data_IF_248184295746
#
_entry.id   IF_248184295746
#
_cell.length_a   1.000
_cell.length_b   1.000
_cell.length_c   1.000
_cell.angle_alpha   90.00
_cell.angle_beta   90.00
_cell.angle_gamma   90.00
#
_symmetry.space_group_name_H-M   'P 1'
#
loop_
_entity.id
_entity.type
_entity.pdbx_description
1 polymer ?
#
# COMPACT_ATOMS: atom_id res chain seq x y z
N UNK A 1 4.30 -23.01 8.34
CA UNK A 1 4.81 -23.61 7.69
C UNK A 1 4.24 -23.65 6.21
N UNK A 2 3.34 -25.30 5.76
CA UNK A 2 2.53 -24.84 5.14
C UNK A 2 1.95 -23.16 4.24
N UNK A 3 1.02 -22.78 5.32
CA UNK A 3 1.04 -21.03 4.98
C UNK A 3 1.73 -20.18 5.08
N UNK A 4 2.47 -20.10 5.63
CA UNK A 4 3.70 -19.09 5.67
C UNK A 4 4.45 -19.08 4.37
N UNK A 5 4.75 -20.21 3.92
CA UNK A 5 5.99 -20.83 3.22
C UNK A 5 5.62 -20.95 1.52
N UNK A 6 4.15 -21.07 1.57
CA UNK A 6 3.46 -21.49 0.19
C UNK A 6 3.44 -22.63 -0.10
N UNK A 7 3.67 -23.59 0.61
CA UNK A 7 4.30 -25.05 0.45
C UNK A 7 3.15 -25.42 -0.40
N UNK A 8 3.24 -26.35 -1.25
CA UNK A 8 1.85 -27.32 -2.22
C UNK A 8 1.39 -27.99 -1.19
N UNK A 9 0.07 -28.13 -0.70
CA UNK A 9 -0.49 -29.02 -0.13
C UNK A 9 -0.09 -30.66 0.10
N UNK A 10 0.50 -31.12 -1.70
CA UNK A 10 0.92 -32.19 -1.76
C UNK A 10 2.27 -32.39 -0.89
N UNK A 11 2.88 -31.62 -0.97
CA UNK A 11 4.46 -31.70 0.44
C UNK A 11 4.09 -32.57 1.26
N UNK A 12 3.43 -32.70 1.79
CA UNK A 12 3.05 -33.72 2.93
C UNK A 12 2.70 -35.16 2.65
N UNK A 13 2.71 -35.69 1.41
CA UNK A 13 2.71 -36.31 0.87
C UNK A 13 4.15 -37.20 0.29
N UNK A 14 5.27 -36.09 -0.22
CA UNK A 14 6.65 -35.98 -0.56
C UNK A 14 7.67 -37.50 0.46
N UNK A 15 7.93 -38.06 -0.66
CA UNK A 15 8.91 -39.39 0.31
C UNK A 15 9.94 -39.06 1.32
N UNK A 16 10.69 -37.55 0.55
CA UNK A 16 11.57 -36.68 1.48
C UNK A 16 10.80 -36.19 2.90
N UNK A 17 9.52 -35.71 2.90
CA UNK A 17 9.18 -35.34 3.76
C UNK A 17 8.60 -36.16 4.97
N UNK A 18 8.03 -37.32 4.34
CA UNK A 18 8.04 -38.42 5.10
C UNK A 18 9.29 -38.92 5.93
N UNK A 19 10.38 -39.50 5.38
CA UNK A 19 11.63 -39.41 5.78
C UNK A 19 12.45 -38.64 7.11
N UNK A 20 12.20 -37.30 6.67
CA UNK A 20 13.01 -36.23 7.88
C UNK A 20 11.57 -36.23 8.90
N UNK A 21 10.69 -36.46 8.68
CA UNK A 21 9.63 -36.42 9.58
C UNK A 21 9.63 -37.36 11.00
N UNK A 22 9.61 -38.42 9.94
CA UNK A 22 9.81 -40.13 10.53
C UNK A 22 11.17 -40.22 11.43
N UNK A 23 12.05 -39.22 10.80
CA UNK A 23 13.55 -39.11 11.67
C UNK A 23 13.47 -38.20 12.73
N UNK A 24 12.48 -37.23 12.89
CA UNK A 24 12.62 -36.17 13.98
C UNK A 24 11.52 -36.28 14.97
N UNK A 25 10.69 -36.81 14.98
CA UNK A 25 9.28 -37.31 15.35
C UNK A 25 8.66 -38.38 15.03
N UNK A 26 8.39 -39.90 15.26
CA UNK A 26 8.48 -40.88 14.56
C UNK A 26 6.97 -41.31 15.07
N UNK A 27 6.66 -40.37 16.16
CA UNK A 27 5.33 -40.65 16.39
C UNK A 27 4.43 -39.76 15.58
N UNK A 28 4.63 -38.89 15.14
CA UNK A 28 4.10 -38.02 14.24
C UNK A 28 3.33 -38.13 13.11
N UNK A 29 2.17 -38.68 13.12
CA UNK A 29 0.89 -39.01 11.98
C UNK A 29 1.03 -38.08 11.34
N UNK A 30 1.52 -38.43 9.86
CA UNK A 30 1.36 -36.88 8.79
C UNK A 30 0.20 -36.93 8.25
N UNK A 31 -0.30 -35.50 8.09
CA UNK A 31 -1.50 -35.42 7.64
C UNK A 31 -2.02 -35.42 6.29
N UNK A 32 -3.35 -36.17 6.05
CA UNK A 32 -3.42 -36.26 4.36
C UNK A 32 -3.89 -35.05 3.61
N UNK A 33 -3.58 -34.94 2.86
CA UNK A 33 -4.13 -33.37 1.62
C UNK A 33 -5.53 -32.59 2.33
N UNK A 34 -6.30 -33.67 2.78
CA UNK A 34 -7.82 -32.99 3.01
C UNK A 34 -7.94 -32.48 4.69
N UNK A 35 -7.12 -33.42 5.25
CA UNK A 35 -6.75 -33.15 6.78
C UNK A 35 -6.14 -31.39 6.84
N UNK A 36 -5.54 -31.51 5.87
CA UNK A 36 -4.10 -30.45 5.95
C UNK A 36 -5.07 -29.12 5.40
N UNK A 37 -6.20 -29.38 4.01
CA UNK A 37 -7.10 -28.06 3.82
C UNK A 37 -7.82 -27.96 4.97
N UNK A 38 -8.65 -29.05 5.66
CA UNK A 38 -9.40 -28.77 7.03
C UNK A 38 -8.81 -27.58 7.72
N UNK A 39 -7.20 -28.12 8.50
CA UNK A 39 -6.89 -27.05 9.16
C UNK A 39 -6.37 -26.07 8.84
N UNK A 40 -5.99 -25.76 7.62
CA UNK A 40 -6.08 -24.52 6.76
C UNK A 40 -6.95 -23.29 6.95
N UNK A 41 -8.54 -24.01 6.82
CA UNK A 41 -9.56 -23.42 6.87
C UNK A 41 -10.07 -23.09 8.19
N UNK A 42 -9.80 -24.22 9.22
CA UNK A 42 -10.02 -23.42 10.91
C UNK A 42 -8.91 -22.71 11.70
N UNK A 43 -7.21 -22.42 11.01
CA UNK A 43 -6.59 -21.60 11.25
C UNK A 43 -7.17 -20.29 10.76
N UNK A 44 -7.79 -20.17 9.24
CA UNK A 44 -8.04 -18.86 8.65
C UNK A 44 -9.53 -18.48 9.38
N UNK A 45 -10.72 -19.15 10.14
CA UNK A 45 -11.50 -19.09 10.69
C UNK A 45 -11.16 -18.52 12.22
N UNK A 46 -10.06 -19.06 12.72
CA UNK A 46 -9.70 -18.46 14.02
C UNK A 46 -9.00 -16.71 13.94
N UNK A 47 -8.22 -17.06 12.69
CA UNK A 47 -7.61 -15.59 12.88
C UNK A 47 -8.90 -14.36 12.25
N UNK A 48 -9.07 -15.14 11.50
CA UNK A 48 -10.37 -13.87 10.58
C UNK A 48 -10.76 -13.33 11.88
N UNK A 49 -11.45 -14.16 12.81
CA UNK A 49 -12.47 -13.65 14.12
C UNK A 49 -11.13 -12.70 14.78
N UNK A 50 -9.99 -13.27 15.30
CA UNK A 50 -9.39 -12.45 15.83
C UNK A 50 -9.17 -10.95 15.64
N UNK A 51 -8.83 -11.08 14.20
CA UNK A 51 -8.67 -9.70 12.92
C UNK A 51 -9.98 -8.69 13.13
N UNK A 52 -11.02 -9.41 13.00
CA UNK A 52 -12.59 -8.81 13.02
C UNK A 52 -12.43 -7.90 14.52
N UNK A 53 -11.80 -8.83 15.65
CA UNK A 53 -12.37 -8.01 17.16
C UNK A 53 -11.36 -7.28 17.30
N UNK A 54 -9.74 -7.28 16.37
CA UNK A 54 -9.16 -6.16 16.39
C UNK A 54 -9.79 -4.90 15.84
N UNK A 55 -10.23 -4.94 14.18
CA UNK A 55 -10.78 -4.33 13.91
C UNK A 55 -12.10 -3.49 14.49
N UNK A 56 -12.62 -4.28 15.12
CA UNK A 56 -13.98 -3.72 16.00
C UNK A 56 -13.19 -2.84 17.42
N UNK A 57 -12.70 -3.18 18.01
CA UNK A 57 -12.11 -2.44 18.69
C UNK A 57 -11.17 -1.76 18.76
N UNK A 58 -10.77 -1.10 17.43
CA UNK A 58 -9.84 -0.23 17.09
C UNK A 58 -10.72 1.52 16.77
N UNK A 59 -10.07 2.36 17.78
CA UNK A 59 -10.83 3.67 17.61
C UNK A 59 -10.29 4.63 16.36
N UNK A 60 -9.37 4.05 15.63
CA UNK A 60 -9.41 4.86 13.91
C UNK A 60 -10.17 4.54 13.23
N UNK A 61 -10.26 5.07 11.54
CA UNK A 61 -10.64 4.69 10.73
C UNK A 61 -9.91 4.01 9.67
N UNK A 62 -10.75 3.11 9.53
CA UNK A 62 -10.07 2.37 8.29
C UNK A 62 -9.39 2.39 6.46
N UNK A 63 -8.64 2.63 6.09
CA UNK A 63 -8.54 3.16 4.84
C UNK A 63 -8.36 1.47 3.97
N UNK A 64 -9.15 1.32 2.90
CA UNK A 64 -9.04 0.37 1.94
C UNK A 64 -8.15 0.13 0.85
N UNK A 65 -7.65 -0.62 0.27
CA UNK A 65 -6.81 -0.54 -0.84
C UNK A 65 -7.71 -1.85 -1.60
N UNK A 66 -8.00 -1.88 -2.96
CA UNK A 66 -8.34 -2.98 -3.84
C UNK A 66 -7.40 -2.95 -5.03
N UNK A 67 -7.37 -4.27 -5.18
CA UNK A 67 -6.27 -4.30 -6.40
C UNK A 67 -6.75 -5.49 -7.37
N UNK A 68 -6.88 -5.37 -8.64
CA UNK A 68 -7.85 -7.00 -9.51
C UNK A 68 -6.60 -7.04 -10.01
N UNK A 69 -6.76 -8.57 -10.08
CA UNK A 69 -5.38 -9.01 -11.53
C UNK A 69 -6.37 -10.29 -12.27
N UNK A 70 -5.61 -10.56 -13.29
CA UNK A 70 -6.42 -11.77 -13.96
C UNK A 70 -5.13 -12.75 -14.03
N UNK A 71 -5.26 -13.92 -13.60
CA UNK A 71 -4.24 -15.03 -13.86
C UNK A 71 -4.12 -15.15 -15.09
N UNK A 72 -3.05 -15.29 -15.99
CA UNK A 72 -3.00 -15.39 -17.48
C UNK A 72 -2.86 -17.10 -17.91
N UNK A 73 -2.57 -17.83 -17.26
CA UNK A 73 -2.89 -19.43 -17.04
C UNK A 73 -3.99 -19.55 -16.93
N UNK A 74 -5.03 -19.16 -16.77
CA UNK A 74 -6.64 -19.51 -16.40
C UNK A 74 -7.90 -19.10 -16.59
N UNK A 75 -7.43 -17.15 -17.10
CA UNK A 75 -8.22 -16.43 -17.39
C UNK A 75 -8.95 -16.02 -16.14
N UNK A 76 -8.52 -16.17 -14.68
CA UNK A 76 -9.63 -16.24 -13.98
C UNK A 76 -8.93 -14.52 -13.06
N UNK A 77 -10.04 -13.63 -13.03
CA UNK A 77 -9.86 -12.49 -12.15
C UNK A 77 -10.41 -12.60 -10.89
N UNK A 78 -9.55 -12.17 -9.97
CA UNK A 78 -9.08 -12.17 -8.57
C UNK A 78 -9.00 -10.60 -8.48
N UNK A 79 -10.15 -10.55 -6.73
CA UNK A 79 -9.97 -8.74 -6.01
C UNK A 79 -9.34 -9.33 -4.99
N UNK A 80 -8.06 -8.87 -4.46
CA UNK A 80 -7.49 -8.50 -2.89
C UNK A 80 -8.12 -7.03 -2.33
N UNK A 81 -8.53 -7.40 -1.10
CA UNK A 81 -9.02 -6.13 -0.53
C UNK A 81 -8.17 -6.16 0.65
N UNK A 82 -7.28 -5.06 0.88
CA UNK A 82 -6.54 -4.75 2.24
C UNK A 82 -6.81 -3.79 2.73
N UNK A 83 -6.90 -3.83 3.99
CA UNK A 83 -7.12 -3.05 5.21
C UNK A 83 -6.08 -2.13 5.85
N UNK A 84 -6.14 -0.91 5.64
CA UNK A 84 -5.50 -0.19 6.10
C UNK A 84 -5.48 0.63 7.44
N UNK A 85 -4.80 0.74 8.42
CA UNK A 85 -5.37 1.50 9.89
C UNK A 85 -4.07 1.31 10.79
N UNK A 86 -3.95 2.53 11.63
CA UNK A 86 -3.10 2.86 12.75
C UNK A 86 -3.80 1.89 13.93
N UNK A 87 -3.07 1.33 14.64
CA UNK A 87 -3.72 0.65 16.00
C UNK A 87 -3.22 1.33 17.05
N UNK A 88 -4.20 0.51 18.37
CA UNK A 88 -3.83 1.32 19.39
C UNK A 88 -1.94 1.19 20.26
N UNK A 89 -1.20 0.70 19.65
CA UNK A 89 0.36 1.03 19.61
C UNK A 89 0.85 1.88 18.81
N UNK A 90 0.01 2.70 18.03
CA UNK A 90 0.63 3.36 17.30
C UNK A 90 1.16 3.17 15.93
N UNK A 91 1.04 1.80 15.56
CA UNK A 91 1.58 1.02 14.47
C UNK A 91 1.12 0.84 13.40
N UNK A 92 1.22 1.46 11.76
CA UNK A 92 0.88 1.03 10.72
C UNK A 92 0.67 -0.62 10.63
N UNK A 93 -1.02 -0.59 10.06
CA UNK A 93 -1.00 -2.39 10.53
C UNK A 93 -1.97 -2.27 8.85
N UNK A 94 -0.85 -3.39 7.68
CA UNK A 94 -1.86 -3.26 6.42
C UNK A 94 -1.84 -4.79 6.83
N UNK A 95 -3.69 -5.11 6.35
CA UNK A 95 -3.90 -7.03 6.18
C UNK A 95 -4.88 -6.81 5.22
N UNK A 96 -5.01 -7.97 4.48
CA UNK A 96 -5.58 -8.43 3.42
C UNK A 96 -6.83 -9.14 4.09
N UNK A 97 -7.92 -8.51 3.90
CA UNK A 97 -9.06 -8.50 4.54
C UNK A 97 -10.22 -9.62 4.09
N UNK A 98 -9.88 -9.45 2.27
CA UNK A 98 -10.66 -10.42 1.30
C UNK A 98 -9.60 -10.79 0.22
N UNK A 99 -9.65 -11.96 -0.18
CA UNK A 99 -9.06 -12.19 -1.75
C UNK A 99 -10.12 -13.06 -2.61
N UNK A 100 -11.02 -12.63 -3.47
CA UNK A 100 -11.67 -13.36 -3.65
C UNK A 100 -11.48 -13.57 -5.43
N UNK A 101 -12.09 -14.68 -5.77
CA UNK A 101 -12.27 -15.15 -7.53
C UNK A 101 -13.37 -14.14 -7.60
N UNK A 102 -13.30 -13.06 -8.46
CA UNK A 102 -14.68 -12.58 -9.70
C UNK A 102 -14.52 -13.56 -10.67
N UNK A 103 -15.46 -13.66 -11.07
CA UNK A 103 -16.22 -13.98 -12.67
C UNK A 103 -15.75 -12.96 -13.76
N UNK A 104 -15.56 -13.41 -15.04
CA UNK A 104 -15.83 -12.14 -15.99
C UNK A 104 -17.58 -12.44 -16.48
N UNK A 105 -17.76 -10.58 -16.67
CA UNK A 105 -17.60 -9.67 -17.05
C UNK A 105 -17.12 -8.90 -15.65
N UNK A 106 -15.97 -8.25 -15.35
CA UNK A 106 -15.84 -7.28 -14.16
C UNK A 106 -16.46 -6.12 -13.82
N UNK A 107 -17.17 -5.74 -14.23
CA UNK A 107 -18.51 -4.81 -14.72
C UNK A 107 -18.05 -4.20 -12.92
N UNK A 108 -18.55 -2.51 -13.10
CA UNK A 108 -18.36 -1.97 -11.65
C UNK A 108 -19.63 -2.31 -10.34
N UNK A 109 -20.56 -3.12 -11.38
CA UNK A 109 -21.26 -3.35 -10.54
C UNK A 109 -21.64 -4.54 -9.65
N UNK A 110 -20.72 -5.30 -10.21
CA UNK A 110 -20.29 -6.78 -10.02
C UNK A 110 -19.14 -6.65 -8.64
N UNK A 111 -17.95 -5.26 -9.00
CA UNK A 111 -17.06 -4.83 -8.06
C UNK A 111 -18.03 -4.11 -7.05
N UNK A 112 -18.59 -3.36 -7.15
CA UNK A 112 -19.30 -2.75 -5.94
C UNK A 112 -20.01 -3.55 -5.11
N UNK A 113 -21.02 -4.37 -5.63
CA UNK A 113 -21.72 -5.73 -4.89
C UNK A 113 -20.21 -6.19 -4.02
N UNK A 114 -19.42 -6.98 -4.04
CA UNK A 114 -18.20 -7.19 -3.63
C UNK A 114 -17.93 -6.36 -2.55
N UNK A 115 -17.92 -5.11 -2.60
CA UNK A 115 -16.95 -4.52 -2.49
C UNK A 115 -17.77 -3.91 -0.82
N UNK A 116 -19.43 -3.96 -0.85
CA UNK A 116 -20.40 -3.63 -0.15
C UNK A 116 -20.50 -5.04 0.77
N UNK A 117 -20.29 -6.45 0.06
CA UNK A 117 -20.27 -7.45 0.54
C UNK A 117 -19.04 -7.10 2.03
N UNK A 118 -17.94 -7.40 1.13
CA UNK A 118 -16.84 -7.02 2.21
C UNK A 118 -16.99 -6.13 3.29
N UNK A 119 -17.48 -5.09 2.95
CA UNK A 119 -17.43 -3.88 4.33
C UNK A 119 -18.87 -4.08 5.50
N UNK A 120 -20.32 -5.05 4.67
CA UNK A 120 -20.57 -5.61 5.79
C UNK A 120 -20.07 -6.94 6.55
N UNK A 121 -19.83 -7.99 5.90
CA UNK A 121 -19.02 -9.00 6.35
C UNK A 121 -17.56 -8.36 7.06
N UNK A 122 -17.25 -7.93 7.23
CA UNK A 122 -16.03 -7.47 8.04
C UNK A 122 -16.64 -6.34 9.02
N UNK A 123 -17.77 -5.99 9.30
CA UNK A 123 -18.29 -4.43 10.31
C UNK A 123 -17.41 -3.40 10.27
N UNK A 124 -16.97 -2.96 8.59
CA UNK A 124 -15.91 -1.90 8.77
C UNK A 124 -16.92 -0.45 8.55
N UNK A 125 -18.65 -0.79 7.96
CA UNK A 125 -18.93 0.00 6.66
C UNK A 125 -19.34 1.27 7.49
N UNK A 126 -19.03 1.47 8.79
CA UNK A 126 -19.44 2.80 9.39
C UNK A 126 -17.63 3.37 10.24
N UNK A 127 -16.80 2.89 9.72
CA UNK A 127 -15.26 3.03 10.20
C UNK A 127 -14.69 3.11 9.26
N UNK A 128 -14.68 3.22 7.64
CA UNK A 128 -14.14 3.60 6.17
C UNK A 128 -13.68 5.14 6.19
N UNK A 129 -12.60 4.89 5.70
CA UNK A 129 -12.33 6.37 5.65
C UNK A 129 -12.09 6.82 3.97
N UNK A 130 -11.17 5.90 3.84
CA UNK A 130 -10.94 6.49 2.23
C UNK A 130 -10.81 4.68 1.38
N UNK A 131 -11.16 5.04 0.01
CA UNK A 131 -10.97 3.55 -0.95
C UNK A 131 -10.07 3.86 -2.08
N UNK A 132 -8.66 3.70 -2.04
CA UNK A 132 -7.97 3.45 -3.05
C UNK A 132 -8.06 2.64 -3.89
N UNK A 133 -8.59 2.76 -5.16
CA UNK A 133 -8.64 1.60 -6.32
C UNK A 133 -7.47 1.56 -7.36
N UNK A 134 -7.24 0.52 -8.05
CA UNK A 134 -6.41 1.03 -9.25
C UNK A 134 -7.76 1.33 -9.92
N UNK A 135 -6.59 3.00 -11.21
CA UNK A 135 -7.22 2.71 -12.23
C UNK A 135 -7.35 2.25 -13.04
N UNK A 136 -8.22 0.99 -12.80
CA UNK A 136 -8.50 0.14 -13.96
C UNK A 136 -9.94 0.50 -14.86
N UNK A 137 -9.38 0.36 -16.09
CA UNK A 137 -10.21 0.66 -17.33
C UNK A 137 -9.65 -0.27 -18.51
N UNK A 138 -8.58 -1.55 -18.31
CA UNK A 138 -8.43 -2.26 -18.92
C UNK A 138 -8.13 -1.98 -20.32
N UNK A 139 -6.26 -0.83 -19.86
CA UNK A 139 -5.62 -1.00 -20.65
C UNK A 139 -6.10 -0.37 -22.22
N UNK A 140 -6.75 0.32 -22.58
CA UNK A 140 -7.39 0.60 -23.76
C UNK A 140 -6.55 1.27 -24.43
N UNK A 141 -5.84 0.45 -25.31
CA UNK A 141 -4.87 1.03 -26.35
C UNK A 141 -3.58 1.22 -26.09
N UNK A 142 -2.46 0.86 -25.66
CA UNK A 142 -1.25 0.87 -25.93
C UNK A 142 -0.47 -0.54 -24.96
N UNK A 143 0.49 -1.44 -26.16
CA UNK A 143 0.74 -1.21 -27.66
C UNK A 143 0.71 -2.79 -27.46
N UNK A 144 0.10 -2.67 -29.09
CA UNK A 144 0.65 -4.13 -29.81
C UNK A 144 2.15 -4.82 -29.23
N UNK A 145 1.82 -5.88 -28.91
CA UNK A 145 3.31 -6.98 -28.84
C UNK A 145 2.10 -8.38 -29.38
N UNK A 146 2.31 -8.62 -30.66
CA UNK A 146 2.00 -10.12 -30.64
C UNK A 146 3.36 -11.02 -30.34
N UNK A 147 2.77 -12.23 -29.17
CA UNK A 147 3.12 -13.16 -29.24
C UNK A 147 4.75 -13.87 -30.17
N UNK A 148 5.99 -13.19 -29.47
CA UNK A 148 6.95 -14.31 -30.07
C UNK A 148 6.97 -15.63 -29.39
N UNK A 149 6.47 -16.20 -30.65
CA UNK A 149 6.24 -17.61 -31.10
C UNK A 149 7.45 -18.16 -31.61
N UNK A 150 8.08 -18.58 -30.84
CA UNK A 150 9.46 -19.49 -31.42
C UNK A 150 10.05 -19.81 -32.79
N UNK A 151 10.52 -18.64 -33.87
CA UNK A 151 11.44 -18.90 -34.59
C UNK A 151 12.54 -17.55 -34.47
N UNK A 152 13.54 -18.15 -35.66
CA UNK A 152 13.95 -16.78 -36.37
C UNK A 152 15.38 -16.25 -35.55
N UNK A 153 16.19 -17.38 -36.11
CA UNK A 153 17.90 -16.92 -36.60
C UNK A 153 18.46 -16.12 -37.52
N UNK A 154 17.50 -15.14 -37.48
CA UNK A 154 18.07 -13.95 -38.93
C UNK A 154 17.87 -12.36 -38.69
N UNK A 155 18.41 -11.93 -37.62
CA UNK A 155 18.28 -10.21 -36.85
C UNK A 155 19.34 -9.93 -37.78
N UNK A 156 19.32 -8.89 -38.86
CA UNK A 156 20.38 -8.13 -39.37
C UNK A 156 20.42 -7.17 -39.07
N UNK A 157 20.10 -6.43 -38.35
CA UNK A 157 19.92 -4.77 -37.48
C UNK A 157 20.12 -5.67 -36.07
N UNK A 158 21.53 -4.91 -35.37
CA UNK A 158 21.81 -4.98 -33.71
C UNK A 158 21.61 -3.74 -33.35
N UNK A 159 21.10 -3.60 -32.18
CA UNK A 159 21.31 -2.11 -32.00
C UNK A 159 22.16 -1.28 -31.83
N UNK A 160 22.30 0.06 -32.59
CA UNK A 160 24.13 0.47 -32.14
C UNK A 160 24.23 1.40 -31.17
N UNK A 161 25.51 1.93 -30.88
CA UNK A 161 25.71 2.29 -30.04
C UNK A 161 25.08 3.59 -29.50
N UNK A 162 24.55 4.20 -30.40
CA UNK A 162 23.20 5.46 -30.27
C UNK A 162 22.38 4.75 -29.45
N UNK A 163 21.79 3.85 -29.74
CA UNK A 163 20.63 2.80 -29.02
C UNK A 163 21.27 2.79 -27.73
N UNK A 164 22.22 2.19 -27.32
CA UNK A 164 22.68 2.15 -25.79
C UNK A 164 22.82 2.83 -25.39
N UNK A 165 23.36 4.23 -25.67
CA UNK A 165 23.29 5.42 -25.21
C UNK A 165 22.09 6.24 -24.93
N UNK A 166 21.04 5.75 -25.77
CA UNK A 166 19.47 6.52 -25.18
C UNK A 166 19.17 5.40 -24.68
N UNK A 167 19.04 4.23 -24.48
CA UNK A 167 18.32 3.38 -23.11
C UNK A 167 18.90 3.57 -22.16
N UNK A 168 20.48 3.99 -21.94
CA UNK A 168 21.05 3.98 -20.62
C UNK A 168 20.47 5.41 -20.38
N UNK A 169 20.18 6.55 -20.97
CA UNK A 169 19.44 7.98 -20.73
C UNK A 169 17.89 7.30 -20.15
N UNK A 170 17.33 6.60 -21.40
CA UNK A 170 15.57 6.26 -20.29
C UNK A 170 15.86 6.09 -19.18
N UNK A 171 16.68 5.10 -19.01
CA UNK A 171 16.76 4.22 -17.73
C UNK A 171 17.21 5.52 -16.87
N UNK A 172 17.95 6.18 -17.02
CA UNK A 172 18.54 7.21 -15.42
C UNK A 172 17.15 7.91 -15.62
N UNK A 173 16.68 8.22 -16.11
CA UNK A 173 15.75 9.15 -16.34
C UNK A 173 14.46 8.46 -15.76
N UNK A 174 14.08 7.29 -15.94
CA UNK A 174 13.16 6.33 -15.34
C UNK A 174 13.05 5.70 -14.03
N UNK A 175 14.57 6.15 -13.52
CA UNK A 175 14.85 5.50 -11.92
C UNK A 175 14.02 6.51 -11.11
N UNK A 176 13.43 7.86 -11.64
CA UNK A 176 12.99 8.75 -10.38
C UNK A 176 11.19 7.79 -10.17
N UNK A 177 10.77 7.30 -11.16
CA UNK A 177 9.43 6.54 -11.07
C UNK A 177 9.90 5.33 -10.16
N UNK A 178 10.96 4.45 -10.55
CA UNK A 178 11.01 3.32 -9.51
C UNK A 178 11.34 3.76 -7.94
N UNK A 179 12.21 4.96 -8.11
CA UNK A 179 11.90 4.96 -6.40
C UNK A 179 10.88 5.83 -5.94
N UNK A 180 10.11 6.77 -6.17
CA UNK A 180 8.41 6.89 -5.86
C UNK A 180 7.83 5.48 -6.10
N UNK A 181 8.02 4.37 -6.71
CA UNK A 181 7.09 3.13 -6.61
C UNK A 181 7.43 2.62 -5.24
N UNK A 182 8.83 2.29 -5.14
CA UNK A 182 9.74 2.14 -3.99
C UNK A 182 9.15 2.71 -2.73
N UNK A 183 8.98 4.01 -3.02
CA UNK A 183 8.42 4.55 -1.45
C UNK A 183 7.09 4.51 -1.06
N UNK A 184 6.19 4.31 -1.79
CA UNK A 184 4.47 4.21 -2.03
C UNK A 184 4.42 2.89 -1.88
N UNK A 185 5.28 2.43 -2.27
CA UNK A 185 5.15 0.24 -1.67
C UNK A 185 5.44 0.26 -0.31
N UNK A 186 5.95 1.27 0.33
CA UNK A 186 6.51 0.80 1.95
C UNK A 186 5.04 0.70 2.73
N UNK A 187 4.97 -0.57 3.56
CA UNK A 187 4.13 -0.99 4.20
C UNK A 187 4.30 -0.90 6.12
N UNK A 188 5.32 -0.62 6.29
CA UNK A 188 5.77 -0.20 7.45
C UNK A 188 6.06 1.08 8.07
N UNK A 189 5.96 1.97 7.02
CA UNK A 189 5.70 3.84 7.33
C UNK A 189 4.71 4.31 6.94
N UNK A 190 4.19 5.66 7.13
CA UNK A 190 3.31 6.58 6.70
C UNK A 190 3.93 6.84 5.25
N UNK A 191 2.82 6.38 4.12
CA UNK A 191 3.60 7.13 2.74
C UNK A 191 2.73 8.40 2.32
N UNK A 192 1.56 8.51 3.17
CA UNK A 192 0.89 9.94 2.63
C UNK A 192 1.54 10.96 2.42
N UNK A 193 2.17 11.15 3.76
CA UNK A 193 2.93 12.22 4.04
C UNK A 193 4.02 13.01 3.07
N UNK A 194 4.43 11.99 2.55
CA UNK A 194 5.69 11.94 1.93
C UNK A 194 5.10 12.30 0.11
N UNK A 195 3.34 11.96 -0.01
CA UNK A 195 3.11 12.02 -1.60
C UNK A 195 3.43 13.64 -2.27
N UNK A 196 2.96 14.59 -1.79
CA UNK A 196 3.42 15.50 -1.94
C UNK A 196 4.33 15.87 -2.98
N UNK A 197 5.63 15.65 -1.81
CA UNK A 197 7.10 16.22 -2.19
C UNK A 197 7.32 15.33 -3.64
N UNK A 198 6.68 14.11 -3.52
CA UNK A 198 7.46 12.74 -4.47
C UNK A 198 6.74 12.99 -5.74
N UNK A 199 5.58 13.68 -5.56
CA UNK A 199 4.92 14.00 -6.83
C UNK A 199 5.54 15.29 -7.86
N UNK A 200 5.77 16.25 -6.46
CA UNK A 200 6.51 17.01 -7.48
C UNK A 200 7.80 16.76 -7.85
N UNK A 201 8.58 16.17 -7.24
CA UNK A 201 9.58 16.00 -7.88
C UNK A 201 10.07 15.15 -9.32
N UNK A 202 8.67 14.29 -9.06
CA UNK A 202 8.53 13.69 -11.00
C UNK A 202 7.92 14.19 -11.09
N UNK A 203 6.98 15.65 -11.68
CA UNK A 203 6.81 16.43 -12.04
C UNK A 203 8.04 17.38 -12.40
N UNK A 204 8.90 17.85 -11.70
CA UNK A 204 10.14 18.78 -11.79
C UNK A 204 11.20 17.90 -13.30
N UNK A 205 11.18 16.95 -12.63
CA UNK A 205 12.08 15.57 -14.04
C UNK A 205 11.02 15.39 -14.60
N UNK A 206 10.09 15.43 -15.29
CA UNK A 206 9.57 15.69 -16.63
C UNK A 206 9.66 16.57 -17.07
N UNK A 207 9.36 17.97 -16.58
CA UNK A 207 10.02 19.18 -16.94
C UNK A 207 11.36 19.10 -17.67
N UNK A 208 12.23 18.87 -16.90
CA UNK A 208 13.44 18.55 -17.02
C UNK A 208 13.69 18.22 -18.26
N UNK A 209 13.52 16.57 -18.47
CA UNK A 209 12.95 16.03 -19.70
C UNK A 209 12.73 16.67 -21.01
N UNK A 210 11.77 17.56 -20.69
CA UNK A 210 11.89 18.13 -21.71
C UNK A 210 12.54 18.98 -22.43
N UNK A 211 13.70 19.71 -21.82
CA UNK A 211 14.76 20.26 -22.41
C UNK A 211 15.96 19.26 -22.62
N UNK A 212 15.46 17.94 -22.86
CA UNK A 212 17.17 17.02 -23.30
C UNK A 212 17.43 17.05 -24.20
N UNK A 213 18.38 16.79 -24.93
CA UNK A 213 19.33 16.80 -26.32
C UNK A 213 18.46 16.10 -27.22
N UNK A 214 17.89 14.71 -26.59
CA UNK A 214 17.25 13.78 -27.06
C UNK A 214 16.18 13.65 -27.57
N UNK A 215 15.38 14.29 -28.88
CA UNK A 215 13.97 14.44 -29.20
C UNK A 215 13.07 13.15 -28.61
N UNK A 216 13.69 11.74 -28.94
CA UNK A 216 12.99 10.92 -28.04
C UNK A 216 12.74 11.01 -26.54
N UNK A 217 13.75 11.45 -25.37
CA UNK A 217 13.25 11.75 -24.22
C UNK A 217 11.97 13.26 -24.19
N UNK A 218 11.94 14.10 -24.61
CA UNK A 218 11.22 15.33 -25.23
C UNK A 218 9.33 14.69 -25.60
N UNK A 219 9.86 13.60 -26.20
CA UNK A 219 8.26 13.58 -26.78
C UNK A 219 7.87 12.08 -25.18
N UNK A 220 8.86 11.57 -24.85
CA UNK A 220 8.15 11.36 -23.68
C UNK A 220 7.91 11.53 -22.55
N UNK A 221 8.75 12.86 -22.22
CA UNK A 221 8.15 14.26 -21.58
C UNK A 221 7.01 14.43 -21.99
N UNK A 222 6.56 14.92 -22.72
CA UNK A 222 5.48 15.56 -23.48
C UNK A 222 4.41 14.47 -23.01
N UNK A 223 4.06 13.13 -23.46
CA UNK A 223 3.17 12.21 -23.06
C UNK A 223 3.17 11.99 -21.69
N UNK A 224 3.93 11.78 -20.81
CA UNK A 224 4.23 12.10 -19.73
C UNK A 224 3.38 12.98 -18.95
N UNK A 225 4.11 13.90 -19.63
CA UNK A 225 3.12 15.33 -18.51
C UNK A 225 1.54 15.59 -18.83
N UNK A 226 1.12 15.28 -20.11
CA UNK A 226 -0.57 14.80 -20.48
C UNK A 226 -0.41 14.04 -19.49
N UNK A 227 0.03 12.59 -18.79
CA UNK A 227 -1.00 11.83 -18.05
C UNK A 227 -0.41 12.31 -16.65
N UNK A 228 -0.05 13.01 -16.36
CA UNK A 228 0.93 13.39 -14.80
C UNK A 228 -0.88 14.50 -14.49
N UNK A 229 -1.13 15.40 -15.79
CA UNK A 229 -1.99 16.55 -15.43
C UNK A 229 -3.43 15.96 -15.52
N UNK A 230 -3.27 14.84 -16.14
CA UNK A 230 -5.28 14.13 -15.87
C UNK A 230 -5.54 13.32 -14.83
N UNK A 231 -3.76 12.94 -14.03
CA UNK A 231 -4.12 12.64 -12.64
C UNK A 231 -4.31 13.50 -11.91
N UNK A 232 -3.48 14.56 -11.89
CA UNK A 232 -3.50 15.94 -10.91
C UNK A 232 -4.65 16.34 -11.02
N UNK A 233 -5.09 16.92 -12.28
CA UNK A 233 -6.55 17.24 -12.28
C UNK A 233 -7.68 16.62 -11.03
N UNK A 234 -8.18 15.39 -10.56
CA UNK A 234 -8.70 14.54 -10.02
C UNK A 234 -7.68 14.20 -8.86
N UNK A 235 -7.21 15.12 -8.26
CA UNK A 235 -5.81 14.89 -7.04
C UNK A 235 -7.27 14.99 -6.11
N UNK A 236 -7.18 14.34 -4.67
CA UNK A 236 -7.66 14.01 -3.68
C UNK A 236 -6.80 15.13 -2.48
N UNK A 237 -7.58 16.48 -2.12
CA UNK A 237 -6.96 16.79 -1.44
C UNK A 237 -6.09 16.66 0.24
N UNK A 238 -7.22 15.77 0.55
CA UNK A 238 -6.93 14.66 1.57
C UNK A 238 -5.43 14.24 1.83
N UNK A 239 -4.85 14.01 0.72
CA UNK A 239 -3.19 13.97 0.51
C UNK A 239 -2.43 14.73 0.90
N UNK A 240 -2.44 16.32 0.42
CA UNK A 240 -2.18 17.18 0.94
C UNK A 240 -2.41 17.44 2.73
N UNK A 241 -3.22 17.07 3.41
CA UNK A 241 -3.90 17.18 4.52
C UNK A 241 -2.72 16.26 5.16
N UNK A 242 -2.70 15.11 5.28
CA UNK A 242 -1.76 14.08 5.05
C UNK A 242 0.02 15.14 5.30
N UNK A 243 -0.06 15.59 4.48
CA UNK A 243 1.49 16.56 4.92
C UNK A 243 1.55 18.01 5.35
N UNK A 244 0.63 18.19 5.35
CA UNK A 244 0.35 20.09 6.54
C UNK A 244 0.17 18.87 7.74
N UNK A 245 0.22 17.78 7.96
CA UNK A 245 -0.08 17.18 9.71
C UNK A 245 1.53 16.29 9.84
N UNK A 246 2.41 16.49 8.53
CA UNK A 246 4.27 16.14 8.88
C UNK A 246 4.21 17.76 9.43
N UNK A 247 5.05 17.64 10.64
CA UNK A 247 5.70 18.71 11.41
C UNK A 247 7.00 19.48 10.40
N UNK A 248 7.59 18.30 9.71
CA UNK A 248 8.87 18.90 8.96
C UNK A 248 7.87 19.95 7.75
N UNK A 249 7.00 20.05 7.35
CA UNK A 249 6.29 20.06 6.17
C UNK A 249 5.37 21.35 6.25
N UNK A 250 4.64 21.61 7.08
CA UNK A 250 3.16 21.89 6.99
C UNK A 250 2.78 23.00 6.60
N UNK A 251 2.37 24.26 6.34
CA UNK A 251 1.70 24.68 5.21
C UNK A 251 3.11 25.43 4.30
N UNK A 252 4.13 24.96 4.96
CA UNK A 252 5.78 25.58 3.70
C UNK A 252 5.22 24.32 2.62
N UNK A 253 5.38 23.77 2.57
CA UNK A 253 5.31 22.71 1.94
C UNK A 253 4.51 23.02 0.05
N UNK A 254 3.23 23.90 0.56
CA UNK A 254 2.36 23.97 -0.21
C UNK A 254 3.15 25.72 -0.83
N UNK A 255 3.09 26.40 0.12
CA UNK A 255 4.03 27.97 -0.40
C UNK A 255 4.86 27.42 -1.59
N UNK A 256 5.72 26.62 -1.12
CA UNK A 256 6.89 25.99 -2.15
C UNK A 256 6.29 25.68 -3.40
N UNK A 257 5.41 24.26 -3.29
CA UNK A 257 5.65 23.75 -4.68
C UNK A 257 3.92 24.29 -5.55
N UNK A 258 2.88 24.67 -4.78
CA UNK A 258 1.76 25.16 -5.74
C UNK A 258 2.25 26.38 -6.65
N UNK A 259 2.78 27.26 -6.56
CA UNK A 259 3.55 28.34 -7.46
C UNK A 259 3.99 27.41 -8.76
N UNK A 260 4.45 26.35 -8.53
CA UNK A 260 5.22 25.54 -9.47
C UNK A 260 3.79 24.58 -10.15
N UNK A 261 3.15 23.97 -9.72
CA UNK A 261 2.27 23.86 -10.22
C UNK A 261 0.89 24.31 -11.02
N UNK A 262 0.90 25.17 -10.40
CA UNK A 262 -0.64 26.11 -10.81
C UNK A 262 -0.76 27.71 -11.45
N UNK A 263 0.55 27.92 -10.75
CA UNK A 263 0.31 29.36 -11.28
C UNK A 263 0.10 30.56 -10.21
N UNK A 264 -0.72 30.84 -11.55
CA UNK A 264 -1.49 32.35 -10.40
C UNK A 264 -2.75 31.78 -9.80
N UNK A 265 -3.05 30.70 -9.95
CA UNK A 265 -4.50 29.99 -9.03
C UNK A 265 -4.06 29.10 -7.90
N UNK A 266 -2.44 29.44 -7.16
CA UNK A 266 -1.80 28.78 -6.27
C UNK A 266 -2.57 29.21 -4.88
N UNK A 267 -2.57 30.31 -4.83
CA UNK A 267 -3.74 30.70 -3.79
C UNK A 267 -4.98 30.96 -3.83
N UNK A 268 -5.58 29.99 -4.79
CA UNK A 268 -7.27 29.40 -4.32
C UNK A 268 -6.93 28.21 -4.26
N UNK A 269 -6.22 27.27 -4.89
CA UNK A 269 -5.89 25.70 -4.31
C UNK A 269 -5.69 25.58 -2.60
N UNK A 270 -4.30 26.54 -2.33
CA UNK A 270 -3.96 26.68 -0.91
C UNK A 270 -5.38 26.87 -0.02
N UNK A 271 -6.05 28.13 -0.45
CA UNK A 271 -7.72 28.27 0.21
C UNK A 271 -8.37 27.00 0.41
N UNK A 272 -8.51 26.48 -0.31
CA UNK A 272 -9.49 25.23 -1.04
C UNK A 272 -8.83 24.28 0.20
N UNK A 273 -7.85 24.05 -0.01
CA UNK A 273 -7.07 22.87 1.06
C UNK A 273 -7.04 23.24 2.41
N UNK A 274 -6.50 24.43 3.26
CA UNK A 274 -7.49 24.72 4.31
C UNK A 274 -8.58 24.35 4.61
N UNK A 275 -9.65 24.96 3.49
CA UNK A 275 -10.87 24.93 3.93
C UNK A 275 -11.49 23.49 4.57
N UNK A 276 -10.76 22.40 3.49
CA UNK A 276 -11.26 20.79 4.02
C UNK A 276 -10.34 20.39 4.63
N UNK A 277 -9.32 20.80 5.53
CA UNK A 277 -8.78 20.66 6.81
C UNK A 277 -9.77 21.46 7.75
N UNK A 278 -10.23 22.66 7.84
CA UNK A 278 -10.95 23.21 8.79
C UNK A 278 -12.49 22.88 9.09
N UNK A 279 -12.77 21.98 7.58
CA UNK A 279 -14.22 21.17 7.42
C UNK A 279 -13.77 19.79 8.71
N UNK A 280 -12.90 19.34 8.42
CA UNK A 280 -12.34 18.09 9.46
C UNK A 280 -11.81 18.10 10.28
N UNK A 281 -11.39 19.15 11.04
CA UNK A 281 -11.18 19.76 12.73
C UNK A 281 -13.01 19.54 12.93
N UNK A 282 -13.43 20.48 12.47
CA UNK A 282 -15.54 20.62 12.72
C UNK A 282 -15.85 19.41 12.75
N UNK A 283 -15.52 18.46 12.08
CA UNK A 283 -16.22 16.96 12.09
C UNK A 283 -15.74 16.16 13.04
N UNK A 284 -14.53 16.26 13.77
CA UNK A 284 -14.15 15.15 14.83
C UNK A 284 -13.97 15.86 15.57
N UNK A 285 -14.37 17.33 15.93
CA UNK A 285 -14.39 18.50 17.42
C UNK A 285 -16.22 17.88 17.74
N UNK A 286 -16.96 17.48 16.83
CA UNK A 286 -18.14 17.78 16.88
C UNK A 286 -18.50 16.24 17.70
N UNK A 287 -17.62 15.27 17.08
CA UNK A 287 -17.66 13.49 17.37
C UNK A 287 -16.95 13.83 19.43
N UNK A 288 -16.21 14.60 19.20
CA UNK A 288 -15.49 14.44 20.63
C UNK A 288 -16.37 15.37 21.79
N UNK A 289 -16.91 16.37 21.26
CA UNK A 289 -17.97 17.89 21.81
C UNK A 289 -19.34 16.57 21.95
N UNK A 290 -19.87 15.68 21.92
CA UNK A 290 -20.94 14.38 22.10
C UNK A 290 -20.42 13.74 23.15
N UNK A 291 -19.11 13.81 23.62
CA UNK A 291 -18.54 13.08 24.52
C UNK A 291 -18.33 13.28 25.88
N UNK A 292 -18.24 15.07 25.70
CA UNK A 292 -17.60 15.90 26.78
C UNK A 292 -18.41 17.14 26.84
N UNK A 293 -18.96 18.10 27.62
CA UNK A 293 -19.20 19.30 27.79
C UNK A 293 -18.45 20.43 28.24
N UNK A 294 -17.97 21.24 27.52
CA UNK A 294 -17.12 22.78 27.79
C UNK A 294 -15.28 22.52 28.01
N UNK A 295 -15.02 22.90 27.29
CA UNK A 295 -14.07 24.13 27.29
C UNK A 295 -14.08 25.26 26.34
N UNK A 296 -13.94 26.36 26.41
CA UNK A 296 -13.85 27.42 25.48
C UNK A 296 -12.75 28.59 25.84
N UNK A 297 -11.71 28.67 24.89
CA UNK A 297 -10.15 29.28 25.35
C UNK A 297 -9.20 29.40 23.94
N UNK A 298 -9.20 30.42 23.34
CA UNK A 298 -8.60 31.53 22.83
C UNK A 298 -7.12 30.54 21.54
N UNK A 299 -7.27 30.63 20.29
CA UNK A 299 -6.23 29.92 19.43
C UNK A 299 -7.09 28.82 18.87
N UNK A 300 -7.74 28.01 17.77
CA UNK A 300 -8.07 26.74 17.53
C UNK A 300 -6.89 25.98 17.96
N UNK A 301 -6.92 24.82 18.51
CA UNK A 301 -5.90 23.91 18.03
C UNK A 301 -5.22 23.51 16.94
N UNK A 302 -5.33 23.43 15.99
CA UNK A 302 -5.25 24.15 14.78
C UNK A 302 -4.33 25.29 14.36
N UNK A 303 -4.59 26.45 14.82
CA UNK A 303 -3.70 27.40 14.84
C UNK A 303 -2.28 27.57 15.44
N UNK A 304 -2.65 27.19 16.84
CA UNK A 304 -1.37 26.86 17.64
C UNK A 304 -0.29 25.43 16.77
N UNK A 305 -0.93 24.64 15.93
CA UNK A 305 -0.19 23.53 15.73
C UNK A 305 0.79 24.68 14.32
N UNK A 306 0.01 25.30 13.95
CA UNK A 306 0.62 25.84 12.43
C UNK A 306 1.27 27.09 12.66
N UNK A 307 1.48 27.15 13.78
CA UNK A 307 2.47 28.75 14.25
C UNK A 307 3.17 28.28 14.79
N UNK A 308 3.70 26.98 15.40
CA UNK A 308 5.00 26.15 15.78
C UNK A 308 5.92 26.42 14.61
N UNK A 309 7.15 26.10 15.25
CA UNK A 309 8.44 26.25 14.11
C UNK A 309 8.59 24.35 13.57
N UNK A 310 8.65 24.07 12.47
CA UNK A 310 9.27 23.59 11.88
C UNK A 310 10.41 22.37 12.75
N UNK A 311 10.49 21.24 12.93
CA UNK A 311 11.35 20.72 12.68
C UNK A 311 12.50 20.18 11.83
N UNK A 312 13.64 20.68 12.24
CA UNK A 312 14.59 20.02 10.64
C UNK A 312 14.32 18.56 10.91
N UNK A 313 14.85 17.79 9.12
CA UNK A 313 14.41 16.83 9.27
C UNK A 313 16.05 16.08 10.03
N UNK A 314 14.90 15.05 10.81
CA UNK A 314 16.35 14.53 11.52
C UNK A 314 16.22 12.70 10.73
N UNK A 315 17.28 12.19 10.80
CA UNK A 315 17.37 10.46 10.36
C UNK A 315 16.99 9.83 11.27
N UNK A 316 15.29 9.07 11.12
CA UNK A 316 14.80 7.72 11.98
C UNK A 316 14.00 8.69 12.38
N UNK A 317 12.82 10.09 11.96
CA UNK A 317 11.97 11.07 12.98
C UNK A 317 10.60 10.03 11.85
N UNK A 318 10.15 9.07 13.42
CA UNK A 318 8.86 8.44 13.19
C UNK A 318 7.74 9.59 13.45
N UNK A 319 6.79 9.92 12.44
CA UNK A 319 5.76 10.69 12.16
C UNK A 319 4.51 9.93 13.51
N UNK A 320 3.88 8.68 13.25
CA UNK A 320 3.32 7.99 14.20
C UNK A 320 3.77 8.43 15.11
N UNK A 321 5.03 7.92 16.33
CA UNK A 321 5.51 7.82 17.39
C UNK A 321 5.37 9.34 17.71
N UNK A 322 5.64 10.35 16.84
CA UNK A 322 5.36 11.98 17.11
C UNK A 322 4.18 12.23 17.62
N UNK A 323 3.10 12.13 16.73
CA UNK A 323 1.42 11.75 17.22
C UNK A 323 1.18 11.29 18.33
N UNK A 324 1.50 10.14 18.59
CA UNK A 324 1.44 9.35 19.98
C UNK A 324 1.90 10.39 21.36
N UNK A 325 3.20 10.56 21.16
CA UNK A 325 3.73 11.48 22.31
C UNK A 325 2.62 12.77 22.26
N UNK A 326 2.36 13.65 21.61
CA UNK A 326 1.71 14.92 21.48
C UNK A 326 0.16 15.01 21.62
N UNK A 327 -0.50 13.43 22.01
CA UNK A 327 -1.83 13.43 21.70
C UNK A 327 -2.36 13.90 22.78
N UNK A 328 -1.93 14.55 23.95
CA UNK A 328 -2.07 15.43 25.22
C UNK A 328 -2.27 16.88 24.75
N UNK A 329 -1.17 17.21 24.02
CA UNK A 329 -1.28 18.89 23.38
C UNK A 329 -2.58 18.88 22.33
N UNK A 330 -2.29 17.77 21.38
CA UNK A 330 -3.24 18.22 20.49
C UNK A 330 -4.49 16.98 20.04
N UNK A 331 -5.39 16.58 20.98
CA UNK A 331 -6.47 15.79 20.97
C UNK A 331 -7.14 15.94 20.11
N UNK A 332 -7.71 16.50 18.56
CA UNK A 332 -8.11 16.59 17.78
C UNK A 332 -7.65 16.17 16.90
N UNK A 333 -6.33 16.80 16.72
CA UNK A 333 -5.26 16.84 15.50
C UNK A 333 -4.78 14.84 15.08
N UNK A 334 -4.67 14.78 16.56
CA UNK A 334 -3.80 13.46 16.82
C UNK A 334 -4.89 12.63 16.54
N UNK A 335 -6.32 12.63 16.34
CA UNK A 335 -7.43 11.61 15.91
C UNK A 335 -7.54 11.58 13.88
N UNK A 336 -7.37 13.02 13.68
CA UNK A 336 -7.13 13.09 12.50
C UNK A 336 -5.82 12.51 11.76
N UNK A 337 -4.63 12.61 12.52
CA UNK A 337 -3.55 12.51 11.92
C UNK A 337 -3.36 10.65 11.92
N UNK A 338 -4.07 9.82 12.85
CA UNK A 338 -4.14 8.77 13.00
C UNK A 338 -4.99 7.67 11.77
N UNK A 339 -5.99 8.66 11.45
CA UNK A 339 -6.16 8.16 10.67
C UNK A 339 -6.17 8.30 9.01
N UNK A 340 -5.72 9.31 8.81
CA UNK A 340 -4.57 10.48 7.44
C UNK A 340 -3.93 9.92 7.54
N UNK A 341 -2.82 9.45 7.95
CA UNK A 341 -1.49 8.73 8.03
C UNK A 341 -1.78 7.10 7.50
N UNK A 342 -2.69 6.58 7.98
CA UNK A 342 -3.14 5.57 7.73
C UNK A 342 -3.14 5.14 6.01
N UNK A 343 -3.85 5.58 5.30
CA UNK A 343 -4.15 5.79 4.07
C UNK A 343 -3.09 5.47 3.23
N UNK A 344 -2.90 4.73 2.52
CA UNK A 344 -1.79 3.97 1.40
C UNK A 344 -2.49 4.86 0.03
N UNK A 345 -1.30 5.58 -0.37
CA UNK A 345 -1.31 6.16 -1.37
C UNK A 345 -1.55 5.30 -2.68
N UNK A 346 -0.53 4.05 -2.53
CA UNK A 346 -0.41 3.03 -4.15
C UNK A 346 -0.95 2.00 -3.41
N UNK A 347 -1.87 1.01 -4.32
CA UNK A 347 -2.19 -0.43 -4.89
C UNK A 347 -1.32 -1.14 -4.81
N UNK A 348 0.13 -0.59 -4.82
CA UNK A 348 1.40 -1.60 -5.11
C UNK A 348 2.04 -2.33 -3.90
N UNK A 349 1.50 -1.63 -2.61
CA UNK A 349 1.38 -2.25 -1.08
C UNK A 349 0.48 -3.17 -1.26
N UNK A 350 -0.39 -3.64 -1.75
CA UNK A 350 -1.09 -4.69 -1.77
C UNK A 350 -0.40 -5.63 -2.82
N UNK A 351 0.51 -5.13 -4.01
CA UNK A 351 0.95 -6.39 -4.66
C UNK A 351 2.29 -6.65 -4.03
N UNK A 352 3.12 -6.33 -2.93
CA UNK A 352 4.14 -6.38 -2.43
C UNK A 352 3.79 -7.96 -1.28
N UNK A 353 2.38 -8.01 -0.94
CA UNK A 353 2.04 -9.03 -0.54
C UNK A 353 1.10 -10.17 -1.26
N UNK A 354 1.76 -9.73 -2.86
CA UNK A 354 1.70 -11.16 -4.15
C UNK A 354 2.19 -11.18 -4.13
N UNK A 355 3.87 -10.61 -4.14
CA UNK A 355 4.85 -10.68 -4.53
C UNK A 355 6.37 -11.19 -3.30
N UNK A 356 6.20 -10.92 -2.10
CA UNK A 356 6.40 -11.77 -1.10
C UNK A 356 7.41 -13.13 -1.79
N UNK A 357 6.54 -13.82 -2.61
CA UNK A 357 7.01 -15.21 -3.17
C UNK A 357 7.41 -14.70 -4.79
N UNK A 358 7.78 -13.97 -5.32
CA UNK A 358 7.96 -13.47 -7.03
C UNK A 358 7.09 -14.36 -7.68
N UNK A 359 5.70 -14.81 -7.42
CA UNK A 359 5.03 -15.65 -7.96
C UNK A 359 3.59 -15.19 -7.88
N UNK A 360 3.11 -14.62 -8.89
CA UNK A 360 1.56 -14.77 -8.91
C UNK A 360 1.24 -16.01 -8.68
N UNK A 361 -0.48 -16.18 -7.67
CA UNK A 361 -0.71 -17.54 -7.69
C UNK A 361 -0.08 -18.82 -8.06
N UNK A 362 0.08 -19.17 -7.77
CA UNK A 362 1.09 -20.44 -8.72
C UNK A 362 -0.03 -21.37 -9.30
N UNK A 363 0.80 -22.14 -10.07
CA UNK A 363 -0.04 -23.23 -11.21
C UNK A 363 -0.73 -24.20 -9.80
N UNK A 364 0.25 -24.17 -8.60
CA UNK A 364 -0.85 -25.32 -7.84
C UNK A 364 -2.29 -24.07 -6.99
N UNK A 365 -1.72 -23.17 -6.62
CA UNK A 365 -2.73 -22.83 -5.50
C UNK A 365 -3.70 -21.80 -6.89
N UNK A 366 -3.64 -21.56 -8.07
CA UNK A 366 -5.11 -21.75 -9.05
C UNK A 366 -5.78 -22.63 -9.25
N UNK A 367 -5.30 -24.05 -9.20
CA UNK A 367 -5.99 -25.18 -9.25
C UNK A 367 -6.80 -25.32 -7.78
N UNK A 368 -6.71 -24.76 -6.88
CA UNK A 368 -7.38 -25.00 -5.56
C UNK A 368 -8.92 -23.99 -5.61
N UNK A 369 -9.49 -24.52 -4.87
CA UNK A 369 -10.84 -24.02 -4.86
C UNK A 369 -10.65 -22.50 -3.90
N UNK A 370 -11.39 -21.81 -4.89
CA UNK A 370 -11.26 -20.07 -4.03
C UNK A 370 -11.10 -19.73 -2.84
N UNK A 371 -12.55 -20.46 -2.40
CA UNK A 371 -12.09 -20.10 -0.44
C UNK A 371 -10.95 -20.82 -0.03
N UNK A 372 -10.51 -21.90 -0.47
CA UNK A 372 -9.00 -22.64 0.02
C UNK A 372 -7.87 -21.19 -0.77
N UNK A 373 -8.12 -20.86 -1.34
CA UNK A 373 -6.87 -19.83 -2.05
C UNK A 373 -6.91 -18.25 -0.60
N UNK A 374 -8.03 -17.73 -0.87
CA UNK A 374 -8.71 -16.79 0.35
C UNK A 374 -8.22 -17.00 1.76
N UNK A 375 -8.34 -18.75 2.16
CA UNK A 375 -8.34 -18.56 3.26
C UNK A 375 -5.77 -18.67 4.06
N UNK A 376 -5.71 -19.36 2.61
CA UNK A 376 -4.04 -19.31 2.28
C UNK A 376 -3.43 -18.21 2.40
N UNK A 377 -3.86 -17.15 1.21
CA UNK A 377 -3.49 -15.90 1.05
C UNK A 377 -3.83 -15.29 2.90
N UNK A 378 -4.95 -15.06 3.39
CA UNK A 378 -5.20 -13.96 4.47
C UNK A 378 -4.58 -14.87 5.30
N UNK A 379 -4.35 -15.76 5.73
CA UNK A 379 -4.35 -16.26 7.20
C UNK A 379 -2.63 -16.30 7.17
N UNK A 380 -2.23 -16.60 5.57
CA UNK A 380 -0.51 -16.15 5.13
C UNK A 380 -0.09 -14.63 5.77
N UNK A 381 -0.62 -13.69 5.06
CA UNK A 381 -0.22 -12.65 5.80
C UNK A 381 -0.78 -12.22 7.37
N UNK A 382 -1.61 -12.69 7.63
CA UNK A 382 -2.06 -12.35 9.21
C UNK A 382 -1.18 -13.24 10.17
N UNK A 383 -0.45 -14.14 9.53
CA UNK A 383 0.45 -14.90 10.69
C UNK A 383 1.79 -14.26 10.82
N UNK A 384 1.96 -14.15 9.24
CA UNK A 384 3.69 -13.22 9.12
C UNK A 384 3.86 -12.08 10.01
N UNK A 385 2.54 -11.40 10.34
CA UNK A 385 2.29 -9.65 11.04
C UNK A 385 2.69 -10.55 12.33
N UNK A 386 1.97 -11.43 13.02
CA UNK A 386 2.47 -12.07 13.93
C UNK A 386 3.59 -12.61 14.28
N UNK A 387 4.06 -13.28 13.71
CA UNK A 387 5.97 -13.14 14.00
C UNK A 387 6.61 -11.93 14.03
N UNK A 388 6.23 -11.24 12.83
CA UNK A 388 6.84 -9.77 13.54
C UNK A 388 7.08 -8.46 14.11
N UNK A 389 5.34 -8.95 14.91
CA UNK A 389 5.09 -8.16 15.89
C UNK A 389 6.24 -9.02 17.24
N UNK A 390 6.39 -10.47 17.41
CA UNK A 390 6.60 -11.17 18.11
C UNK A 390 8.42 -10.60 18.31
N UNK A 391 9.11 -9.99 19.42
CA UNK A 391 10.29 -9.83 19.49
C UNK A 391 11.24 -10.62 18.57
N UNK A 392 11.09 -12.05 18.47
CA UNK A 392 11.86 -13.34 18.00
C UNK A 392 12.76 -13.04 16.84
N UNK A 393 12.51 -12.22 15.82
CA UNK A 393 13.40 -12.09 14.95
C UNK A 393 14.83 -10.94 14.81
N UNK A 394 14.41 -10.06 15.72
CA UNK A 394 15.32 -9.18 16.51
C UNK A 394 16.31 -9.90 17.60
N UNK A 395 15.92 -10.83 17.87
CA UNK A 395 17.45 -11.96 18.64
C UNK A 395 17.99 -12.60 17.25
N UNK A 396 17.41 -13.02 16.34
CA UNK A 396 18.25 -13.64 15.33
C UNK A 396 19.18 -13.13 14.62
N UNK A 397 18.93 -11.47 13.93
CA UNK A 397 19.54 -11.23 13.10
C UNK A 397 21.18 -10.04 14.80
N UNK A 398 20.42 -9.86 15.32
CA UNK A 398 21.84 -9.66 16.39
C UNK A 398 22.58 -10.90 17.41
N UNK A 399 22.21 -11.87 16.52
CA UNK A 399 23.30 -13.34 17.10
C UNK A 399 23.81 -13.72 15.93
N UNK A 400 24.09 -13.05 15.03
CA UNK A 400 24.72 -13.24 13.69
C UNK A 400 25.49 -12.47 12.91
N UNK A 401 26.01 -11.19 14.02
CA UNK A 401 27.37 -10.66 13.27
C UNK A 401 27.71 -10.39 15.07
N UNK A 402 28.22 -11.01 15.46
CA UNK A 402 29.29 -11.34 16.48
C UNK A 402 30.30 -12.04 15.82
N UNK A 403 31.75 -11.53 15.87
CA UNK A 403 33.22 -11.71 16.22
C UNK A 403 33.56 -13.05 14.96
N UNK A 404 34.16 -13.01 13.91
CA UNK A 404 35.40 -13.94 13.62
C UNK A 404 36.22 -12.69 13.56
N UNK A 405 37.16 -11.93 14.26
CA UNK A 405 38.43 -11.69 14.30
C UNK A 405 39.30 -12.01 15.33
N UNK A 406 40.26 -12.95 14.52
CA UNK A 406 41.63 -13.63 14.85
C UNK A 406 42.25 -14.21 13.60
#
# INVERSE_FOLDING_TARGET
MVILHEYPLSMVEHLGFHRFMGTAQPLFKIPSRNTLKSDILQIYDYERAKLKSLLEKNKGRIALTTDMWTSHNQRKGFMAITAHFVDDSWTLQSRIIRFIYVPCPHTYEMLADVMMECLHDWIIEHKLSTLTVDNCSTNNAMIHFPRLKHKYSHYKNVPTEDDWVLEKEISDELDVFYQATEEFSGTKHPTTNNYLSTVCDIRDAINEWSTSTFEQIKLMASSMANKFDSYWSNFHGIMVVATILDRIYKMKVMECYFPSLYGDESSYEINKIQEVLLRMVGEYEQKSKASLKQVKLHQTELEYYLEEPIIPRVENFDILTWWKVNASKYPTLHCIARDILAIHVSTVASNSAFSTGGRFVSSHRSRLHPKTVEALMCAQSWLWSEFNDSKLERKFEASNFGEDDD
#
